data_IF_658203045085
#
_entry.id   IF_658203045085
#
_cell.length_a   1.000
_cell.length_b   1.000
_cell.length_c   1.000
_cell.angle_alpha   90.00
_cell.angle_beta   90.00
_cell.angle_gamma   90.00
#
_symmetry.space_group_name_H-M   'P 1'
#
loop_
_entity.id
_entity.type
_entity.pdbx_description
1 polymer ?
#
# COMPACT_ATOMS: atom_id res chain seq x y z
N UNK A 1 23.62 19.35 16.89
CA UNK A 1 24.81 19.29 16.12
C UNK A 1 24.18 19.11 14.90
N UNK A 2 24.35 19.83 13.88
CA UNK A 2 24.64 18.91 12.29
C UNK A 2 22.83 19.14 11.67
N UNK A 3 22.56 20.02 11.10
CA UNK A 3 21.85 19.78 9.98
C UNK A 3 22.21 20.90 8.22
N UNK A 4 23.59 20.88 8.31
CA UNK A 4 24.20 21.70 7.50
C UNK A 4 24.51 21.09 6.14
N UNK A 5 23.44 20.65 5.45
CA UNK A 5 23.73 20.04 4.37
C UNK A 5 22.64 20.24 3.18
N UNK A 6 21.81 21.11 1.98
CA UNK A 6 21.79 20.95 1.33
C UNK A 6 21.26 21.93 0.27
N UNK A 7 21.82 22.82 0.71
CA UNK A 7 21.72 24.48 -0.23
C UNK A 7 22.47 24.84 -1.31
N UNK A 8 23.41 23.91 -1.52
CA UNK A 8 24.34 24.33 -2.69
C UNK A 8 23.81 23.56 -4.18
N UNK A 9 23.14 22.55 -4.19
CA UNK A 9 22.14 22.16 -5.46
C UNK A 9 21.27 23.11 -6.02
N UNK A 10 20.42 23.78 -5.27
CA UNK A 10 19.75 24.98 -5.31
C UNK A 10 20.33 26.26 -6.66
N UNK A 11 21.21 26.62 -5.73
CA UNK A 11 21.41 27.69 -6.08
C UNK A 11 22.51 27.75 -7.62
N UNK A 12 22.77 26.87 -8.23
CA UNK A 12 23.89 26.41 -9.13
C UNK A 12 22.58 26.32 -10.53
N UNK A 13 21.40 25.68 -10.13
CA UNK A 13 20.39 24.96 -11.22
C UNK A 13 19.68 26.95 -11.54
N UNK A 14 19.37 27.88 -10.78
CA UNK A 14 19.10 29.26 -10.89
C UNK A 14 20.17 30.19 -11.98
N UNK A 15 21.15 29.72 -11.12
CA UNK A 15 22.44 30.41 -11.98
C UNK A 15 22.40 30.59 -13.82
N UNK A 16 22.59 29.06 -13.78
CA UNK A 16 21.96 28.39 -15.47
C UNK A 16 21.07 28.90 -16.22
N UNK A 17 20.02 28.68 -15.53
CA UNK A 17 18.47 29.77 -16.13
C UNK A 17 18.96 30.91 -16.45
N UNK A 18 19.42 32.08 -15.90
CA UNK A 18 19.96 33.38 -15.81
C UNK A 18 20.79 33.64 -16.82
N UNK A 19 21.73 32.88 -17.45
CA UNK A 19 22.60 33.07 -18.11
C UNK A 19 21.73 32.77 -19.95
N UNK A 20 21.33 31.48 -19.82
CA UNK A 20 20.64 30.88 -20.94
C UNK A 20 19.90 31.71 -21.79
N UNK A 21 18.94 32.53 -20.33
CA UNK A 21 17.95 33.04 -20.49
C UNK A 21 18.26 34.59 -21.00
N UNK A 22 19.02 35.16 -20.71
CA UNK A 22 19.97 36.60 -21.28
C UNK A 22 20.44 36.69 -22.29
N UNK A 23 21.08 35.45 -23.05
CA UNK A 23 21.49 35.10 -24.41
C UNK A 23 20.10 34.63 -25.48
N UNK A 24 19.32 34.25 -25.12
CA UNK A 24 18.49 34.32 -25.81
C UNK A 24 17.67 35.73 -26.41
N UNK A 25 17.75 36.19 -25.57
CA UNK A 25 16.80 37.68 -25.73
C UNK A 25 17.71 38.82 -26.57
N UNK A 26 19.43 38.88 -26.45
CA UNK A 26 19.64 39.42 -27.39
C UNK A 26 19.73 39.29 -29.00
N UNK A 27 19.50 37.48 -29.10
CA UNK A 27 19.59 36.89 -30.71
C UNK A 27 17.74 37.31 -31.08
N UNK A 28 17.12 37.54 -30.68
CA UNK A 28 15.46 38.03 -30.82
C UNK A 28 15.27 39.46 -31.51
N UNK A 29 16.49 40.49 -30.41
CA UNK A 29 16.65 41.75 -31.02
C UNK A 29 17.28 41.98 -32.13
N UNK A 30 18.39 41.26 -32.39
CA UNK A 30 19.15 41.50 -33.67
C UNK A 30 18.04 40.55 -35.25
N UNK A 31 17.17 39.63 -34.46
CA UNK A 31 16.11 38.77 -35.68
C UNK A 31 15.13 39.47 -36.28
N UNK A 32 14.55 41.30 -36.12
CA UNK A 32 13.73 41.89 -36.27
C UNK A 32 13.95 43.18 -36.84
N UNK A 33 15.33 43.03 -37.18
CA UNK A 33 15.69 44.37 -38.39
C UNK A 33 15.67 43.85 -39.49
N UNK A 34 14.95 42.63 -40.12
CA UNK A 34 15.33 42.19 -41.54
C UNK A 34 13.77 41.93 -41.92
N UNK A 35 12.23 42.28 -41.39
CA UNK A 35 11.15 41.94 -41.78
C UNK A 35 10.77 43.06 -42.60
N UNK A 36 10.79 42.44 -44.10
CA UNK A 36 10.42 43.56 -44.93
C UNK A 36 8.85 43.49 -44.65
N UNK A 37 8.19 44.60 -44.58
CA UNK A 37 6.52 44.53 -44.65
C UNK A 37 5.61 43.88 -45.14
N UNK A 38 4.72 43.04 -44.44
CA UNK A 38 3.97 41.90 -45.14
C UNK A 38 2.89 42.13 -45.92
N UNK A 39 3.41 43.66 -46.62
CA UNK A 39 2.09 43.63 -47.80
C UNK A 39 2.76 43.74 -49.17
N UNK A 40 2.49 42.84 -49.37
CA UNK A 40 2.79 42.48 -51.44
C UNK A 40 1.21 41.61 -51.09
N UNK A 41 0.27 42.48 -51.57
CA UNK A 41 -1.06 41.61 -52.26
C UNK A 41 -0.47 41.09 -53.67
N UNK A 42 -0.39 40.00 -53.43
CA UNK A 42 -0.06 39.00 -54.09
C UNK A 42 -1.32 38.18 -54.61
N UNK A 43 -1.60 38.76 -56.33
CA UNK A 43 -3.03 38.49 -56.71
C UNK A 43 -3.27 36.86 -56.91
N UNK A 44 -3.61 36.10 -55.57
CA UNK A 44 -4.04 34.86 -55.48
C UNK A 44 -4.71 34.38 -54.46
N UNK A 45 -5.72 33.26 -54.62
CA UNK A 45 -6.59 32.90 -53.79
C UNK A 45 -6.41 32.82 -52.59
N UNK A 46 -7.29 33.59 -51.31
CA UNK A 46 -7.05 33.25 -50.06
C UNK A 46 -6.40 31.90 -49.68
N UNK A 47 -5.50 31.39 -48.61
CA UNK A 47 -5.28 30.06 -48.32
C UNK A 47 -6.82 29.87 -47.60
N UNK A 48 -7.66 30.48 -47.28
CA UNK A 48 -8.93 29.96 -47.15
C UNK A 48 -9.89 29.55 -48.48
N UNK A 49 -10.01 30.41 -49.23
CA UNK A 49 -10.25 30.38 -50.43
C UNK A 49 -9.96 28.97 -51.26
N UNK A 50 -8.63 28.54 -50.73
CA UNK A 50 -7.89 27.09 -51.07
C UNK A 50 -8.48 26.03 -50.62
N UNK A 51 -8.33 26.32 -49.23
CA UNK A 51 -9.48 25.63 -48.15
C UNK A 51 -10.86 24.87 -48.81
N UNK A 52 -11.65 26.20 -49.17
CA UNK A 52 -13.18 25.94 -49.45
C UNK A 52 -13.26 25.04 -50.80
N UNK A 53 -12.04 25.74 -52.04
CA UNK A 53 -12.04 24.99 -53.40
C UNK A 53 -11.82 23.47 -52.91
N UNK A 54 -10.68 23.26 -52.09
CA UNK A 54 -10.62 21.81 -51.77
C UNK A 54 -11.71 20.71 -51.38
N UNK A 55 -12.27 21.27 -50.11
CA UNK A 55 -13.06 21.04 -49.55
C UNK A 55 -14.46 20.86 -50.74
N UNK A 56 -15.00 21.55 -51.68
CA UNK A 56 -15.91 21.66 -52.72
C UNK A 56 -15.74 20.81 -53.63
N UNK A 57 -14.32 20.52 -54.09
CA UNK A 57 -13.92 19.26 -55.00
C UNK A 57 -14.11 17.91 -53.99
N UNK A 58 -13.98 17.64 -53.00
CA UNK A 58 -14.96 16.81 -52.12
C UNK A 58 -15.68 16.27 -51.46
N UNK A 59 -16.78 17.33 -51.86
CA UNK A 59 -18.13 17.61 -51.43
C UNK A 59 -18.81 16.61 -52.56
N UNK A 60 -18.81 16.40 -53.81
CA UNK A 60 -19.26 15.77 -54.50
C UNK A 60 -19.01 14.11 -55.18
N UNK A 61 -17.52 14.03 -54.21
CA UNK A 61 -17.24 12.33 -54.57
C UNK A 61 -17.93 11.40 -53.98
N UNK A 62 -18.90 10.29 -54.33
CA UNK A 62 -18.89 9.12 -53.85
C UNK A 62 -17.84 8.55 -53.22
N UNK A 63 -18.75 8.05 -51.75
CA UNK A 63 -18.16 7.15 -50.47
C UNK A 63 -17.63 6.12 -51.52
N UNK A 64 -16.44 5.46 -51.51
CA UNK A 64 -15.46 4.45 -51.79
C UNK A 64 -16.94 3.03 -50.49
N UNK A 65 -16.72 2.29 -51.67
CA UNK A 65 -17.48 0.92 -50.64
C UNK A 65 -16.57 0.08 -50.28
N UNK A 66 -16.66 0.31 -48.85
CA UNK A 66 -15.75 -0.55 -48.12
C UNK A 66 -16.37 -2.58 -48.14
N UNK A 67 -15.55 -2.99 -47.93
CA UNK A 67 -15.25 -4.99 -47.68
C UNK A 67 -16.73 -5.10 -46.97
N UNK A 68 -17.09 -4.20 -45.77
CA UNK A 68 -18.23 -4.78 -45.01
C UNK A 68 -19.56 -4.28 -46.02
N UNK A 69 -19.75 -3.39 -46.54
CA UNK A 69 -20.53 -2.92 -47.53
C UNK A 69 -20.46 -4.12 -48.53
N UNK A 70 -19.62 -4.15 -49.08
CA UNK A 70 -19.90 -5.29 -50.38
C UNK A 70 -20.28 -6.90 -49.62
N UNK A 71 -19.97 -7.16 -48.57
CA UNK A 71 -20.80 -8.48 -47.46
C UNK A 71 -21.79 -8.35 -46.97
N UNK A 72 -22.39 -7.05 -46.99
CA UNK A 72 -24.12 -6.23 -46.60
C UNK A 72 -24.51 -6.87 -47.81
N UNK A 73 -24.28 -6.38 -49.30
CA UNK A 73 -25.30 -6.51 -50.48
C UNK A 73 -25.26 -7.57 -51.14
N UNK A 74 -23.78 -9.07 -50.61
CA UNK A 74 -24.01 -10.10 -50.83
C UNK A 74 -24.84 -11.17 -50.03
N UNK A 75 -24.93 -10.53 -48.69
CA UNK A 75 -25.67 -11.26 -47.81
C UNK A 75 -27.45 -11.14 -47.93
N UNK A 76 -27.31 -10.12 -48.56
CA UNK A 76 -29.13 -9.69 -48.94
C UNK A 76 -29.69 -10.20 -50.29
N UNK A 77 -28.55 -9.56 -51.50
CA UNK A 77 -29.09 -10.11 -52.87
C UNK A 77 -28.47 -11.93 -53.20
N UNK A 78 -27.69 -12.18 -52.31
CA UNK A 78 -26.44 -13.42 -52.69
C UNK A 78 -26.19 -13.20 -53.64
N UNK A 79 -25.51 -13.81 -54.96
CA UNK A 79 -24.76 -13.84 -56.28
C UNK A 79 -25.52 -12.99 -57.63
N UNK A 80 -26.96 -12.71 -56.91
CA UNK A 80 -27.33 -11.72 -57.88
C UNK A 80 -26.76 -10.08 -58.20
N UNK A 81 -26.05 -10.19 -56.50
CA UNK A 81 -25.53 -8.60 -56.20
C UNK A 81 -24.06 -8.56 -57.62
N UNK A 82 -23.30 -9.60 -57.82
CA UNK A 82 -22.13 -10.11 -58.73
C UNK A 82 -20.73 -9.48 -57.91
N UNK A 83 -20.81 -9.39 -56.54
CA UNK A 83 -20.02 -9.42 -55.85
C UNK A 83 -19.14 -10.46 -55.15
N UNK A 84 -17.93 -10.88 -55.45
CA UNK A 84 -16.74 -12.01 -55.62
C UNK A 84 -16.90 -12.26 -54.09
N UNK A 85 -17.56 -13.61 -53.93
CA UNK A 85 -17.52 -14.37 -52.77
C UNK A 85 -16.27 -14.49 -52.08
N UNK A 86 -14.96 -14.52 -52.41
CA UNK A 86 -13.79 -14.41 -51.91
C UNK A 86 -13.57 -13.35 -51.28
N UNK A 87 -14.13 -12.16 -51.52
CA UNK A 87 -14.09 -10.90 -50.30
C UNK A 87 -14.30 -10.93 -49.02
N UNK A 88 -15.53 -11.90 -48.54
CA UNK A 88 -16.13 -11.98 -47.60
C UNK A 88 -15.16 -12.83 -46.04
N UNK A 89 -14.19 -13.38 -46.80
CA UNK A 89 -12.94 -14.08 -46.19
C UNK A 89 -11.98 -13.11 -45.85
N UNK A 90 -11.30 -13.14 -44.87
CA UNK A 90 -10.23 -12.26 -43.80
C UNK A 90 -9.23 -12.48 -45.10
N UNK A 91 -8.50 -11.08 -45.16
CA UNK A 91 -6.89 -11.35 -45.54
C UNK A 91 -5.95 -12.88 -45.34
N UNK A 92 -4.75 -13.34 -45.70
CA UNK A 92 -4.12 -13.70 -45.07
C UNK A 92 -3.34 -12.61 -43.77
N UNK A 93 -3.42 -11.68 -44.18
CA UNK A 93 -2.43 -10.82 -42.75
C UNK A 93 -3.74 -11.26 -41.71
N UNK A 94 -5.09 -10.34 -41.87
CA UNK A 94 -5.85 -10.38 -41.14
C UNK A 94 -6.26 -11.58 -40.36
N UNK A 95 -6.06 -12.89 -40.79
CA UNK A 95 -6.42 -14.48 -40.15
C UNK A 95 -5.06 -14.22 -39.65
N UNK A 96 -3.82 -13.88 -39.94
CA UNK A 96 -2.69 -14.32 -38.53
C UNK A 96 -3.02 -13.62 -37.87
N UNK A 97 -2.82 -12.44 -37.85
CA UNK A 97 -3.81 -11.47 -36.74
C UNK A 97 -5.01 -11.93 -35.52
N UNK A 98 -6.07 -12.48 -36.70
CA UNK A 98 -6.76 -12.95 -35.74
C UNK A 98 -6.30 -14.63 -34.74
N UNK A 99 -5.53 -15.21 -34.99
CA UNK A 99 -5.09 -16.27 -34.63
C UNK A 99 -4.16 -16.07 -33.69
N UNK A 100 -3.74 -14.67 -33.97
CA UNK A 100 -1.99 -14.46 -32.88
C UNK A 100 -3.64 -13.84 -31.60
N UNK A 101 -4.62 -13.14 -31.96
CA UNK A 101 -5.18 -12.47 -30.73
C UNK A 101 -6.04 -13.88 -30.10
N UNK A 102 -6.45 -14.52 -30.52
CA UNK A 102 -7.13 -15.77 -30.45
C UNK A 102 -6.16 -16.63 -29.34
N UNK A 103 -5.27 -16.72 -29.79
CA UNK A 103 -4.26 -17.42 -28.80
C UNK A 103 -3.57 -16.45 -28.05
N UNK A 104 -3.58 -15.33 -28.10
CA UNK A 104 -3.35 -14.42 -26.52
C UNK A 104 -4.18 -14.63 -25.80
N UNK A 105 -5.79 -14.34 -25.69
CA UNK A 105 -7.00 -13.90 -25.23
C UNK A 105 -7.44 -15.14 -25.04
N UNK A 106 -7.65 -15.77 -25.56
CA UNK A 106 -8.52 -17.08 -25.69
C UNK A 106 -7.19 -18.53 -24.97
N UNK A 107 -7.20 -18.79 -24.36
CA UNK A 107 -6.47 -19.83 -23.33
C UNK A 107 -7.19 -21.46 -24.04
N UNK A 108 -6.45 -22.59 -24.41
CA UNK A 108 -6.95 -23.47 -24.63
C UNK A 108 -7.04 -24.39 -23.15
N UNK A 109 -8.23 -25.40 -23.96
CA UNK A 109 -8.87 -25.97 -22.58
C UNK A 109 -7.82 -26.71 -21.44
N UNK A 110 -7.34 -27.42 -22.12
CA UNK A 110 -6.21 -28.43 -21.24
C UNK A 110 -5.12 -27.18 -20.25
N UNK A 111 -4.72 -26.27 -20.62
CA UNK A 111 -4.21 -25.47 -20.04
C UNK A 111 -5.04 -24.70 -18.35
N UNK A 112 -6.23 -24.77 -18.86
CA UNK A 112 -7.38 -23.90 -17.71
C UNK A 112 -7.61 -25.34 -16.85
N UNK A 113 -7.38 -26.41 -17.19
CA UNK A 113 -7.77 -27.86 -16.31
C UNK A 113 -6.48 -28.07 -15.54
N UNK A 114 -5.04 -27.59 -16.07
CA UNK A 114 -4.03 -27.32 -15.80
C UNK A 114 -3.57 -26.38 -14.26
N UNK A 115 -4.26 -25.14 -14.74
CA UNK A 115 -4.10 -24.43 -13.77
C UNK A 115 -5.07 -24.35 -12.86
N UNK A 116 -6.55 -25.59 -13.10
CA UNK A 116 -7.73 -25.27 -11.55
C UNK A 116 -6.91 -26.72 -10.78
N UNK A 117 -6.49 -27.49 -11.51
CA UNK A 117 -5.51 -28.65 -10.36
C UNK A 117 -4.30 -27.90 -9.95
N UNK A 118 -3.55 -26.99 -10.08
CA UNK A 118 -2.40 -26.41 -9.31
C UNK A 118 -3.13 -25.87 -8.36
N UNK A 119 -4.20 -24.92 -8.22
CA UNK A 119 -5.28 -23.55 -7.54
C UNK A 119 -5.75 -25.14 -6.66
N UNK A 120 -5.77 -26.28 -7.11
CA UNK A 120 -6.62 -27.13 -5.90
C UNK A 120 -5.51 -27.63 -4.93
N UNK A 121 -4.66 -28.20 -5.56
CA UNK A 121 -3.41 -28.64 -5.07
C UNK A 121 -2.70 -27.68 -3.80
N UNK A 122 -2.68 -25.99 -4.15
CA UNK A 122 -2.30 -25.46 -3.20
C UNK A 122 -3.38 -24.90 -2.02
N UNK A 123 -4.53 -24.50 -2.33
CA UNK A 123 -5.40 -24.89 -1.56
C UNK A 123 -5.33 -26.16 -0.63
N UNK A 124 -5.58 -26.92 -0.99
CA UNK A 124 -5.39 -28.44 -0.10
C UNK A 124 -4.21 -28.23 0.46
N UNK A 125 -2.97 -27.62 0.33
CA UNK A 125 -1.59 -27.84 1.06
C UNK A 125 -1.42 -26.60 1.90
N UNK A 126 -2.30 -25.79 1.83
CA UNK A 126 -2.66 -24.20 2.63
C UNK A 126 -3.52 -25.05 3.62
N UNK A 127 -4.43 -25.59 3.24
CA UNK A 127 -5.75 -26.40 4.28
C UNK A 127 -4.74 -27.22 5.74
N UNK A 128 -4.30 -28.24 4.96
CA UNK A 128 -3.14 -29.12 5.66
C UNK A 128 -2.26 -28.29 6.46
N UNK A 129 -1.26 -27.41 6.27
CA UNK A 129 -0.74 -26.64 7.11
C UNK A 129 -1.64 -26.04 8.16
N UNK A 130 -2.50 -25.16 7.88
CA UNK A 130 -3.73 -24.89 8.92
C UNK A 130 -3.92 -25.60 9.74
N UNK A 131 -4.47 -26.92 9.23
CA UNK A 131 -4.72 -27.94 10.03
C UNK A 131 -3.74 -28.54 11.28
N UNK A 132 -1.98 -29.11 10.34
CA UNK A 132 -1.41 -29.46 11.09
C UNK A 132 -0.37 -28.19 12.48
N UNK A 133 -1.47 -26.63 12.35
CA UNK A 133 -0.88 -25.67 13.04
C UNK A 133 -1.69 -25.81 14.18
N UNK A 134 -3.26 -26.11 13.93
CA UNK A 134 -3.90 -26.02 14.81
C UNK A 134 -3.86 -27.19 16.01
N UNK A 135 -3.45 -28.34 15.45
CA UNK A 135 -3.23 -29.82 15.99
C UNK A 135 -1.83 -29.88 17.11
N UNK A 136 -1.30 -28.72 16.43
CA UNK A 136 0.31 -28.42 17.19
C UNK A 136 -0.47 -27.52 18.74
N UNK A 137 -1.08 -26.26 18.30
CA UNK A 137 -1.65 -25.54 19.33
C UNK A 137 -2.34 -26.07 20.59
N UNK A 138 -3.38 -27.29 19.97
CA UNK A 138 -4.20 -27.72 20.75
C UNK A 138 -3.29 -29.12 21.74
N UNK A 139 -2.30 -29.40 20.89
CA UNK A 139 -1.48 -30.10 21.90
C UNK A 139 -1.04 -29.57 22.53
N UNK A 140 -0.47 -28.26 22.68
CA UNK A 140 -0.05 -27.35 24.03
C UNK A 140 -0.95 -26.69 24.91
N UNK A 141 -2.49 -26.68 24.56
CA UNK A 141 -3.34 -25.95 25.24
C UNK A 141 -3.84 -26.24 26.78
N UNK A 142 -3.32 -27.67 27.07
CA UNK A 142 -3.43 -28.51 28.20
C UNK A 142 -2.57 -27.82 29.37
N UNK A 143 -1.37 -27.87 28.91
CA UNK A 143 -0.19 -27.10 29.41
C UNK A 143 -0.18 -25.90 30.19
N UNK A 144 -1.02 -25.11 28.80
CA UNK A 144 -0.71 -23.44 29.20
C UNK A 144 -2.02 -23.59 29.94
N UNK A 145 -3.01 -24.10 30.05
CA UNK A 145 -4.15 -23.84 31.00
C UNK A 145 -3.87 -23.99 32.49
N UNK A 146 -2.74 -25.26 32.77
CA UNK A 146 -2.43 -25.62 34.14
C UNK A 146 -2.04 -24.37 34.50
N UNK A 147 -0.59 -23.94 33.92
CA UNK A 147 0.40 -22.76 33.94
C UNK A 147 -0.21 -21.96 34.05
N UNK A 148 -1.53 -21.36 33.61
CA UNK A 148 -2.09 -19.94 33.71
C UNK A 148 -2.88 -20.12 35.28
N UNK A 149 -3.72 -21.41 35.01
CA UNK A 149 -4.36 -22.00 36.66
C UNK A 149 -3.73 -21.65 38.10
N UNK A 150 -2.52 -22.32 37.43
CA UNK A 150 -1.23 -21.98 38.70
C UNK A 150 -0.84 -20.41 38.92
N UNK A 151 -0.93 -19.07 37.85
CA UNK A 151 0.01 -17.99 37.82
C UNK A 151 -1.21 -17.17 38.66
N UNK A 152 -2.69 -17.53 38.40
CA UNK A 152 -3.79 -17.13 38.90
C UNK A 152 -3.84 -17.33 40.09
N UNK A 153 -3.90 -18.19 40.94
CA UNK A 153 -3.66 -18.61 42.01
C UNK A 153 -2.49 -18.26 42.84
N UNK A 154 -1.88 -18.28 42.62
CA UNK A 154 -0.43 -17.39 42.74
C UNK A 154 -0.31 -15.93 42.94
N UNK A 155 -1.24 -15.19 42.46
CA UNK A 155 -1.48 -13.58 42.53
C UNK A 155 -2.38 -13.81 43.28
N UNK A 156 -3.83 -14.41 43.18
CA UNK A 156 -4.21 -14.98 44.38
C UNK A 156 -4.21 -14.74 46.12
N UNK A 157 -3.40 -15.61 46.10
CA UNK A 157 -2.48 -15.86 47.62
C UNK A 157 -1.58 -14.67 47.61
N UNK A 158 -0.64 -14.24 46.82
CA UNK A 158 -0.25 -12.96 47.28
C UNK A 158 -0.81 -11.85 47.36
N UNK A 159 -1.77 -11.87 46.77
CA UNK A 159 -2.69 -10.40 47.15
C UNK A 159 -3.06 -10.68 48.41
N UNK A 160 -3.61 -11.80 48.82
CA UNK A 160 -4.39 -12.06 49.93
C UNK A 160 -3.32 -12.13 51.45
N UNK A 161 -2.00 -12.50 51.17
CA UNK A 161 -1.43 -12.21 52.07
C UNK A 161 -0.67 -10.38 51.85
N UNK A 162 -0.55 -9.68 50.99
CA UNK A 162 -0.64 -8.49 50.75
C UNK A 162 -1.50 -7.84 51.97
N UNK A 163 -3.28 -7.92 51.52
CA UNK A 163 -3.95 -7.41 52.23
C UNK A 163 -4.02 -7.83 53.77
N UNK A 164 -3.46 -9.05 54.61
CA UNK A 164 -3.22 -9.57 55.41
C UNK A 164 -2.13 -8.58 56.36
N UNK A 165 -1.46 -8.65 55.59
CA UNK A 165 0.42 -7.91 55.84
C UNK A 165 -0.35 -6.18 56.25
N UNK A 166 -0.83 -5.73 55.20
CA UNK A 166 -1.55 -4.35 55.16
C UNK A 166 -2.36 -4.15 56.65
N UNK A 167 -3.22 -5.22 57.02
CA UNK A 167 -4.35 -5.40 57.57
C UNK A 167 -3.64 -4.80 59.29
N UNK A 168 -2.57 -6.14 59.56
CA UNK A 168 -1.51 -5.86 60.62
C UNK A 168 -0.60 -4.84 60.65
N UNK A 169 -0.48 -3.90 60.02
CA UNK A 169 0.39 -2.96 59.42
C UNK A 169 -0.59 -1.58 60.45
N UNK A 170 -1.68 -1.74 59.98
CA UNK A 170 -2.96 -0.72 60.13
C UNK A 170 -3.34 -0.87 61.73
N UNK A 171 -3.13 -1.98 62.12
CA UNK A 171 -3.56 -2.54 63.41
C UNK A 171 -2.80 -1.83 64.67
N UNK A 172 -1.21 -2.22 63.99
CA UNK A 172 -0.22 -1.83 64.82
C UNK A 172 0.17 -0.22 65.40
N UNK A 173 -0.84 0.10 63.81
CA UNK A 173 0.14 1.89 63.68
C UNK A 173 -1.44 2.19 64.36
N UNK A 174 -2.65 1.79 64.60
CA UNK A 174 -4.14 2.48 65.19
C UNK A 174 -3.61 2.14 66.96
N UNK A 175 -2.62 1.29 67.40
CA UNK A 175 -2.43 0.65 68.89
C UNK A 175 -1.26 1.68 69.24
N UNK A 176 0.02 2.27 68.40
CA UNK A 176 0.44 3.34 68.35
C UNK A 176 0.30 4.97 68.69
N UNK A 177 -0.58 5.26 67.75
CA UNK A 177 -0.82 6.57 66.74
C UNK A 177 -2.32 6.87 67.16
N UNK A 178 -3.50 5.44 67.44
CA UNK A 178 -4.47 5.98 68.01
C UNK A 178 -5.58 5.63 66.53
N UNK A 179 -6.80 5.64 66.68
CA UNK A 179 -7.62 5.00 65.54
C UNK A 179 -7.94 6.12 64.28
N UNK A 180 -7.62 7.36 64.72
CA UNK A 180 -8.23 8.16 63.08
C UNK A 180 -6.83 8.51 62.46
N UNK A 181 -5.72 7.12 61.71
CA UNK A 181 -4.85 7.59 61.29
C UNK A 181 -5.17 6.95 59.71
N UNK A 182 -4.71 8.09 58.67
CA UNK A 182 -4.85 7.72 57.00
C UNK A 182 -3.14 7.22 56.72
N UNK A 183 -3.37 5.35 56.05
CA UNK A 183 -2.02 5.39 55.06
C UNK A 183 -1.08 6.19 54.73
N UNK A 184 -1.95 6.85 54.02
CA UNK A 184 -1.15 8.48 53.45
C UNK A 184 -0.14 9.28 54.36
N UNK A 185 -0.70 9.73 55.40
CA UNK A 185 -0.09 10.44 56.32
C UNK A 185 1.34 10.27 56.47
N UNK A 186 1.86 11.41 57.15
CA UNK A 186 3.66 11.19 56.48
C UNK A 186 4.08 10.85 58.05
N UNK A 187 3.52 10.82 59.30
CA UNK A 187 3.30 10.28 60.29
C UNK A 187 3.57 8.88 60.23
N UNK A 188 2.40 7.66 59.67
CA UNK A 188 2.45 6.27 59.07
C UNK A 188 3.61 5.96 58.41
N UNK A 189 4.25 6.96 57.57
CA UNK A 189 5.52 6.40 56.44
C UNK A 189 6.63 6.48 57.69
N UNK A 190 6.57 7.18 58.48
CA UNK A 190 7.97 7.33 59.62
C UNK A 190 7.53 5.68 60.51
N UNK A 191 6.47 5.88 61.20
CA UNK A 191 6.45 4.65 61.54
C UNK A 191 6.99 3.50 61.08
N UNK A 192 6.34 3.04 59.46
CA UNK A 192 7.08 2.15 58.76
C UNK A 192 7.95 1.74 58.56
N UNK A 193 8.57 3.01 58.39
CA UNK A 193 10.14 2.52 58.11
C UNK A 193 10.64 2.15 59.63
N UNK A 194 10.78 3.09 60.59
CA UNK A 194 11.37 2.71 61.74
C UNK A 194 11.36 1.33 61.94
N UNK A 195 9.93 0.68 61.76
CA UNK A 195 9.30 -0.78 61.58
C UNK A 195 10.67 -1.56 60.67
N UNK A 196 10.49 -1.43 59.27
CA UNK A 196 11.67 -1.78 58.61
C UNK A 196 12.42 -1.76 58.93
N UNK A 197 13.41 -0.58 59.39
CA UNK A 197 14.76 -0.63 59.83
C UNK A 197 14.96 -1.43 60.96
N UNK A 198 14.05 -1.69 62.18
CA UNK A 198 14.25 -2.26 62.78
C UNK A 198 14.50 -4.06 63.03
N UNK A 199 13.15 -4.53 61.92
CA UNK A 199 13.29 -6.06 61.48
C UNK A 199 14.29 -5.90 59.92
N UNK A 200 15.07 -5.28 59.69
CA UNK A 200 16.00 -5.36 59.20
C UNK A 200 17.44 -5.70 59.58
N UNK A 201 17.64 -5.03 60.71
CA UNK A 201 18.98 -5.13 61.98
C UNK A 201 18.75 -6.31 62.45
N UNK A 202 17.45 -6.83 63.27
CA UNK A 202 17.24 -8.31 63.63
C UNK A 202 17.06 -9.37 63.18
N UNK A 203 17.17 -9.33 61.60
CA UNK A 203 16.97 -10.30 60.28
C UNK A 203 18.85 -10.34 60.18
N UNK A 204 19.46 -9.25 60.52
CA UNK A 204 20.91 -9.36 60.05
C UNK A 204 22.04 -10.18 61.23
N UNK A 205 21.05 -9.85 62.52
CA UNK A 205 21.57 -10.17 63.98
C UNK A 205 21.09 -12.02 64.17
N UNK A 206 20.62 -11.78 63.51
CA UNK A 206 19.98 -13.18 63.30
C UNK A 206 20.67 -14.43 62.45
N UNK A 207 20.97 -13.64 61.25
CA UNK A 207 21.94 -14.16 60.03
C UNK A 207 23.65 -14.72 60.73
N UNK A 208 23.52 -13.70 61.20
CA UNK A 208 25.00 -13.50 62.26
C UNK A 208 24.97 -14.87 63.24
N UNK A 209 24.45 -15.02 64.13
CA UNK A 209 23.87 -16.09 65.32
C UNK A 209 23.55 -17.50 64.43
N UNK A 210 23.66 -17.74 63.43
CA UNK A 210 23.64 -19.03 62.51
C UNK A 210 22.46 -19.44 62.57
N UNK A 211 21.74 -19.16 62.80
CA UNK A 211 19.89 -19.32 63.37
C UNK A 211 18.83 -19.24 61.86
N UNK A 212 19.35 -19.01 60.81
CA UNK A 212 18.85 -18.93 60.03
C UNK A 212 19.36 -19.32 58.31
N UNK A 213 19.32 -20.43 57.82
CA UNK A 213 19.53 -21.31 57.08
C UNK A 213 17.46 -20.80 56.63
#
# INVERSE_FOLDING_TARGET
MMNHMNISKTQHVYSIKLLLFGSIRKKTDELKEGYAPRDQHLEGKSPEEVIKDLLAQDAGRPRKKTRSDYCKEFALHGKASGVDPSIMWPTKGELRQLVEDENYYCRSLESMQADLLLERKRKELEELKKQKHIEKCLAQLPKLEEEHRKKEEARLLKEEESRKKKAVLLEAAREKLGYAIDPRSQRFKEMVEEWRRKRKTEKKALKRKGIGT
#
